data_IF_150941181924
#
_entry.id   IF_150941181924
#
_cell.length_a   1.000
_cell.length_b   1.000
_cell.length_c   1.000
_cell.angle_alpha   90.00
_cell.angle_beta   90.00
_cell.angle_gamma   90.00
#
_symmetry.space_group_name_H-M   'P 1'
#
loop_
_entity.id
_entity.type
_entity.pdbx_description
1 polymer ?
#
# COMPACT_ATOMS: atom_id res chain seq x y z
N UNK A 1 -35.14 -59.21 17.62
CA UNK A 1 -34.17 -59.05 17.20
C UNK A 1 -33.42 -57.83 16.80
N UNK A 2 -34.23 -57.85 14.98
CA UNK A 2 -33.75 -56.77 13.99
C UNK A 2 -34.16 -55.44 14.45
N UNK A 3 -35.29 -54.77 14.93
CA UNK A 3 -35.39 -53.61 15.24
C UNK A 3 -34.44 -52.91 16.08
N UNK A 4 -33.61 -53.46 17.01
CA UNK A 4 -32.76 -53.00 17.91
C UNK A 4 -31.58 -52.59 16.63
N UNK A 5 -31.10 -53.43 15.71
CA UNK A 5 -29.90 -53.14 14.72
C UNK A 5 -30.11 -51.71 14.26
N UNK A 6 -31.32 -51.28 13.69
CA UNK A 6 -31.78 -50.19 13.03
C UNK A 6 -31.60 -48.84 13.47
N UNK A 7 -31.78 -48.85 14.85
CA UNK A 7 -31.72 -47.91 15.98
C UNK A 7 -30.09 -47.35 16.50
N UNK A 8 -29.37 -48.50 16.48
CA UNK A 8 -28.16 -48.26 16.70
C UNK A 8 -27.21 -47.78 15.00
N UNK A 9 -27.37 -48.83 14.03
CA UNK A 9 -27.00 -47.75 12.84
C UNK A 9 -27.63 -46.67 12.77
N UNK A 10 -28.54 -46.28 12.82
CA UNK A 10 -28.90 -44.88 12.87
C UNK A 10 -28.22 -44.21 13.39
N UNK A 11 -28.30 -44.37 14.71
CA UNK A 11 -27.14 -43.43 16.14
C UNK A 11 -25.67 -43.27 15.62
N UNK A 12 -25.15 -44.30 14.64
CA UNK A 12 -23.61 -44.49 14.15
C UNK A 12 -23.64 -43.17 13.19
N UNK A 13 -24.74 -43.33 12.40
CA UNK A 13 -24.79 -42.62 10.84
C UNK A 13 -24.94 -41.10 11.54
N UNK A 14 -25.70 -41.01 12.27
CA UNK A 14 -26.23 -39.39 12.82
C UNK A 14 -24.87 -38.85 13.42
N UNK A 15 -24.10 -39.68 14.30
CA UNK A 15 -22.85 -39.20 15.26
C UNK A 15 -21.81 -38.76 13.98
N UNK A 16 -21.79 -39.42 12.81
CA UNK A 16 -21.03 -39.67 11.58
C UNK A 16 -21.49 -38.17 10.60
N UNK A 17 -22.37 -38.00 10.84
CA UNK A 17 -23.16 -36.47 10.12
C UNK A 17 -22.90 -35.43 11.06
N UNK A 18 -23.26 -35.84 12.19
CA UNK A 18 -22.85 -34.50 12.90
C UNK A 18 -21.30 -34.08 13.07
N UNK A 19 -20.03 -35.24 13.31
CA UNK A 19 -18.95 -35.15 13.03
C UNK A 19 -18.57 -34.36 11.53
N UNK A 20 -19.30 -34.74 10.89
CA UNK A 20 -18.96 -34.45 9.23
C UNK A 20 -18.93 -32.94 9.06
N UNK A 21 -20.45 -32.23 9.62
CA UNK A 21 -20.89 -30.73 10.07
C UNK A 21 -20.29 -30.07 10.68
N UNK A 22 -19.71 -30.76 12.32
CA UNK A 22 -18.76 -29.96 12.96
C UNK A 22 -17.43 -29.60 12.22
N UNK A 23 -16.67 -30.58 11.32
CA UNK A 23 -15.37 -30.55 10.59
C UNK A 23 -15.64 -29.51 9.54
N UNK A 24 -16.48 -29.51 8.58
CA UNK A 24 -16.95 -28.47 7.80
C UNK A 24 -17.81 -26.71 8.46
N UNK A 25 -17.83 -26.75 9.35
CA UNK A 25 -18.11 -25.59 9.71
C UNK A 25 -17.15 -24.94 10.83
N UNK A 26 -16.01 -25.76 11.22
CA UNK A 26 -14.90 -25.52 12.10
C UNK A 26 -13.45 -25.20 10.71
N UNK A 27 -13.42 -25.91 9.52
CA UNK A 27 -12.99 -25.37 8.63
C UNK A 27 -13.28 -23.74 7.82
N UNK A 28 -14.76 -23.81 7.74
CA UNK A 28 -15.49 -22.76 7.19
C UNK A 28 -14.89 -21.29 8.25
N UNK A 29 -15.32 -21.68 9.60
CA UNK A 29 -14.90 -20.66 10.74
C UNK A 29 -13.41 -20.27 10.12
N UNK A 30 -12.20 -21.18 9.87
CA UNK A 30 -10.90 -20.81 9.78
C UNK A 30 -10.50 -20.12 8.57
N UNK A 31 -11.31 -20.63 7.47
CA UNK A 31 -11.02 -19.73 5.98
C UNK A 31 -11.66 -18.11 6.64
N UNK A 32 -12.34 -17.56 7.09
CA UNK A 32 -12.95 -17.00 7.30
C UNK A 32 -12.28 -15.56 8.06
N UNK A 33 -11.40 -16.68 9.30
CA UNK A 33 -10.21 -16.15 10.07
C UNK A 33 -9.36 -15.67 9.18
N UNK A 34 -8.76 -16.97 8.30
CA UNK A 34 -7.86 -16.07 7.28
C UNK A 34 -7.81 -14.97 6.51
N UNK A 35 -9.11 -15.08 5.98
CA UNK A 35 -9.50 -14.01 5.40
C UNK A 35 -9.41 -12.51 5.49
N UNK A 36 -9.48 -12.72 6.85
CA UNK A 36 -9.92 -11.52 7.48
C UNK A 36 -8.38 -10.95 8.22
N UNK A 37 -7.52 -12.09 8.40
CA UNK A 37 -6.25 -11.79 8.92
C UNK A 37 -5.33 -10.73 8.17
N UNK A 38 -4.95 -9.66 8.85
CA UNK A 38 -4.19 -8.71 7.93
C UNK A 38 -2.93 -9.24 8.14
N UNK A 39 -1.85 -9.76 7.67
CA UNK A 39 -1.00 -9.86 8.15
C UNK A 39 0.46 -8.80 8.49
N UNK A 40 0.20 -7.69 7.65
CA UNK A 40 0.44 -6.68 7.82
C UNK A 40 1.32 -6.21 9.39
N UNK A 41 2.45 -5.34 9.69
CA UNK A 41 2.30 -4.65 11.14
C UNK A 41 0.95 -3.64 11.05
N UNK A 42 0.64 -3.54 12.25
CA UNK A 42 -0.42 -2.53 12.50
C UNK A 42 0.07 -1.43 12.44
N UNK A 43 -0.75 -0.56 12.02
CA UNK A 43 -0.81 1.28 12.25
C UNK A 43 0.40 1.94 13.38
N UNK A 44 0.01 1.09 14.56
CA UNK A 44 0.89 2.09 15.54
C UNK A 44 2.20 1.36 15.64
N UNK A 45 2.72 0.44 15.36
CA UNK A 45 4.11 -0.35 15.11
C UNK A 45 4.47 0.28 13.87
N UNK A 46 3.77 0.52 12.60
CA UNK A 46 4.24 1.28 12.11
C UNK A 46 4.61 2.81 11.79
N UNK A 47 3.74 3.80 12.47
CA UNK A 47 4.02 4.73 13.01
C UNK A 47 4.57 4.82 14.05
N UNK A 48 4.99 4.06 14.93
CA UNK A 48 6.24 4.12 15.72
C UNK A 48 7.25 3.84 15.12
N UNK A 49 7.54 3.65 14.67
CA UNK A 49 8.78 3.06 13.59
C UNK A 49 9.42 4.41 13.17
N UNK A 50 8.72 4.96 12.21
CA UNK A 50 8.63 5.67 11.38
C UNK A 50 8.96 7.18 12.21
N UNK A 51 8.40 7.03 14.15
CA UNK A 51 8.70 8.53 14.75
C UNK A 51 10.07 8.20 15.59
N UNK A 52 10.51 6.74 15.63
CA UNK A 52 11.70 6.69 15.99
C UNK A 52 12.70 6.45 14.90
N UNK A 53 12.95 6.83 13.72
CA UNK A 53 13.81 6.81 12.76
C UNK A 53 13.07 8.13 11.84
N UNK A 54 12.39 8.78 12.01
CA UNK A 54 12.19 10.22 11.19
C UNK A 54 13.23 10.21 10.19
N UNK A 55 14.15 11.01 11.23
CA UNK A 55 15.26 11.80 10.24
C UNK A 55 16.22 10.72 9.48
N UNK A 56 16.40 9.64 9.66
CA UNK A 56 16.81 8.64 8.98
C UNK A 56 15.99 8.63 7.59
N UNK A 57 15.15 8.47 7.87
CA UNK A 57 13.88 8.24 6.79
C UNK A 57 13.78 9.51 5.88
N UNK A 58 13.71 10.41 6.61
CA UNK A 58 13.67 11.70 5.83
C UNK A 58 14.91 12.04 4.78
N UNK A 59 16.05 12.01 5.67
CA UNK A 59 17.31 11.70 4.92
C UNK A 59 17.33 10.71 3.47
N UNK A 60 16.89 9.42 3.75
CA UNK A 60 16.91 8.77 2.77
C UNK A 60 15.90 9.21 1.73
N UNK A 61 14.89 9.93 2.04
CA UNK A 61 13.50 9.93 1.10
C UNK A 61 14.20 11.64 0.19
N UNK A 62 14.74 12.04 0.90
CA UNK A 62 15.76 13.32 0.49
C UNK A 62 16.82 12.95 -0.40
N UNK A 63 17.76 12.01 -0.28
CA UNK A 63 18.84 11.26 -1.33
C UNK A 63 18.14 11.24 -1.97
N UNK A 64 17.05 9.93 -2.34
CA UNK A 64 16.44 9.55 -3.13
C UNK A 64 16.08 10.48 -4.53
N UNK A 65 15.49 11.54 -3.32
CA UNK A 65 14.79 12.50 -4.97
C UNK A 65 15.96 13.30 -5.08
N UNK A 66 17.10 13.76 -4.47
CA UNK A 66 18.06 14.21 -5.37
C UNK A 66 18.99 13.25 -5.75
N UNK A 67 18.80 12.12 -6.32
CA UNK A 67 19.67 11.63 -7.27
C UNK A 67 19.40 11.31 -8.49
N UNK A 68 20.34 11.98 -9.51
CA UNK A 68 19.91 11.88 -10.81
C UNK A 68 20.30 10.71 -11.68
N UNK A 69 19.23 9.84 -11.71
CA UNK A 69 19.81 8.41 -12.57
C UNK A 69 20.41 8.70 -14.25
N UNK A 70 20.92 8.45 -14.73
CA UNK A 70 21.09 7.93 -15.96
C UNK A 70 20.59 7.08 -16.68
N UNK A 71 19.51 7.37 -17.72
CA UNK A 71 18.25 6.18 -17.92
C UNK A 71 19.01 4.98 -18.83
N UNK A 72 20.55 4.99 -19.13
CA UNK A 72 21.00 3.74 -19.45
C UNK A 72 21.90 3.15 -18.59
N UNK A 73 21.72 3.55 -17.55
CA UNK A 73 22.46 2.34 -16.49
C UNK A 73 21.37 2.06 -15.04
N UNK A 74 21.89 1.07 -14.62
CA UNK A 74 21.22 0.36 -13.66
C UNK A 74 21.13 1.90 -12.21
N UNK A 75 20.00 1.29 -11.43
CA UNK A 75 19.58 2.33 -10.11
C UNK A 75 20.72 1.89 -9.45
N UNK A 76 21.82 2.10 -9.14
CA UNK A 76 22.64 1.77 -8.40
C UNK A 76 22.14 2.90 -6.82
N UNK A 77 21.36 3.48 -6.78
CA UNK A 77 21.08 4.52 -5.35
C UNK A 77 21.35 3.83 -3.82
N UNK A 78 20.78 2.47 -4.25
CA UNK A 78 20.38 1.57 -2.54
C UNK A 78 22.47 1.47 -2.85
N UNK A 79 22.94 1.09 -3.46
CA UNK A 79 24.44 0.67 -3.43
C UNK A 79 25.68 1.61 -3.28
N UNK A 80 25.29 2.96 -2.97
CA UNK A 80 25.63 4.08 -2.34
C UNK A 80 25.95 3.76 -1.17
N UNK A 81 27.00 3.64 -0.73
CA UNK A 81 27.44 3.64 1.14
C UNK A 81 26.89 4.01 1.95
N UNK A 82 26.90 5.32 1.86
CA UNK A 82 26.03 6.23 2.69
C UNK A 82 24.21 5.71 3.06
N UNK A 83 24.16 5.04 1.40
CA UNK A 83 22.34 4.66 1.50
C UNK A 83 22.34 3.38 2.20
N UNK A 84 23.05 2.56 1.71
CA UNK A 84 23.12 1.33 1.88
C UNK A 84 23.25 1.09 3.52
N UNK A 85 24.39 1.64 4.15
CA UNK A 85 24.20 1.58 5.82
C UNK A 85 23.44 1.86 6.26
N UNK A 86 22.46 3.01 6.14
CA UNK A 86 21.66 3.50 6.53
C UNK A 86 20.00 2.97 6.42
N UNK A 87 20.02 2.31 5.17
CA UNK A 87 19.42 1.71 5.26
C UNK A 87 19.15 0.43 5.80
N UNK A 88 19.98 -0.72 6.24
CA UNK A 88 20.91 -1.82 6.78
C UNK A 88 20.37 -1.39 8.04
N UNK A 89 20.84 -0.28 8.48
CA UNK A 89 21.13 0.18 10.39
C UNK A 89 19.65 0.23 10.59
N UNK A 90 18.40 0.72 9.92
CA UNK A 90 17.17 0.88 10.56
C UNK A 90 16.03 0.12 9.67
N UNK A 91 16.54 -1.52 8.92
CA UNK A 91 15.82 -2.28 8.20
C UNK A 91 15.13 -1.47 7.35
N UNK A 92 15.19 -0.81 6.58
CA UNK A 92 14.33 -0.42 5.10
C UNK A 92 14.52 -1.10 4.63
N UNK A 93 13.65 -2.06 3.46
CA UNK A 93 13.71 -2.82 2.44
C UNK A 93 14.10 -2.23 0.92
N UNK A 94 13.34 -1.00 0.60
CA UNK A 94 13.19 -0.66 -0.35
C UNK A 94 12.60 0.70 -0.33
N UNK A 95 13.10 1.40 -1.10
CA UNK A 95 12.76 3.38 -1.25
C UNK A 95 12.18 3.05 -3.22
N UNK A 96 11.06 3.45 -3.32
CA UNK A 96 11.15 3.81 -4.83
C UNK A 96 9.59 4.63 -5.28
N UNK A 97 9.55 5.17 -6.52
CA UNK A 97 8.71 6.36 -6.81
C UNK A 97 7.38 5.79 -7.42
N UNK A 98 6.67 6.52 -6.83
CA UNK A 98 5.55 5.90 -7.09
C UNK A 98 4.80 7.56 -7.95
N UNK A 99 3.63 6.95 -8.97
CA UNK A 99 2.58 7.97 -9.43
C UNK A 99 1.72 7.82 -9.14
N UNK A 100 0.69 9.34 -8.85
CA UNK A 100 1.33 10.27 -9.85
C UNK A 100 2.29 11.66 -9.49
N UNK A 101 2.82 12.52 -10.03
CA UNK A 101 3.63 13.33 -9.86
C UNK A 101 3.48 14.23 -9.56
N UNK A 102 3.52 15.62 -8.59
CA UNK A 102 3.46 16.20 -7.82
C UNK A 102 3.88 17.78 -8.18
N UNK A 103 3.85 17.88 -9.25
CA UNK A 103 4.46 19.43 -9.16
C UNK A 103 3.87 20.35 -8.80
N UNK A 104 4.54 21.77 -8.92
CA UNK A 104 5.02 22.79 -7.47
C UNK A 104 3.31 23.24 -7.94
N UNK A 105 3.00 23.67 -6.52
CA UNK A 105 1.40 24.02 -6.58
C UNK A 105 0.55 22.76 -7.59
N UNK A 106 0.28 21.59 -7.14
CA UNK A 106 -0.40 20.61 -7.72
C UNK A 106 -1.82 20.72 -8.15
N UNK A 107 -2.66 21.79 -7.47
CA UNK A 107 -4.26 21.84 -8.01
C UNK A 107 -4.24 23.39 -9.00
N UNK A 108 -2.92 23.79 -9.47
CA UNK A 108 -3.25 25.23 -10.48
C UNK A 108 -3.26 24.41 -12.51
N UNK A 109 -4.41 24.95 -12.66
CA UNK A 109 -4.28 24.80 -13.89
C UNK A 109 -2.90 25.10 -14.57
N UNK A 110 -2.36 26.68 -14.22
CA UNK A 110 -1.47 27.13 -14.85
C UNK A 110 -0.46 26.32 -14.34
N UNK A 111 -0.18 25.85 -13.60
CA UNK A 111 1.33 24.82 -12.87
C UNK A 111 1.02 23.70 -13.98
N UNK A 112 0.10 22.67 -13.69
CA UNK A 112 -0.32 21.57 -14.74
C UNK A 112 0.55 21.82 -16.18
N UNK A 113 -0.22 23.13 -16.93
CA UNK A 113 -0.18 23.16 -17.92
C UNK A 113 1.71 23.57 -18.48
N UNK A 114 2.16 24.60 -17.39
CA UNK A 114 3.62 24.81 -17.18
C UNK A 114 4.88 23.61 -17.45
N UNK A 115 4.08 23.15 -16.50
CA UNK A 115 5.02 21.58 -16.04
C UNK A 115 4.55 20.59 -17.28
N UNK A 116 3.96 20.32 -18.07
CA UNK A 116 3.82 19.45 -19.28
C UNK A 116 4.26 20.14 -20.19
N UNK A 117 4.71 21.46 -20.75
CA UNK A 117 5.18 21.96 -21.53
C UNK A 117 6.76 21.78 -21.60
N UNK A 118 7.09 21.93 -19.96
CA UNK A 118 8.20 21.88 -19.75
C UNK A 118 9.01 19.97 -20.07
N UNK A 119 7.91 19.13 -20.00
CA UNK A 119 7.94 17.99 -20.19
C UNK A 119 8.22 17.80 -21.77
N UNK A 120 7.09 18.30 -22.50
CA UNK A 120 7.24 18.24 -23.83
C UNK A 120 8.40 18.94 -24.87
N UNK A 121 8.84 20.02 -23.98
CA UNK A 121 9.92 20.88 -24.43
C UNK A 121 11.15 19.77 -24.19
N UNK A 122 11.17 18.30 -23.65
CA UNK A 122 12.59 18.31 -22.94
C UNK A 122 13.71 18.93 -22.19
N UNK A 123 12.86 19.70 -21.20
CA UNK A 123 13.23 20.39 -19.87
C UNK A 123 13.61 19.43 -18.77
N UNK A 124 12.98 18.23 -18.89
CA UNK A 124 13.51 17.35 -17.86
C UNK A 124 12.91 15.92 -18.67
N UNK A 125 14.61 15.29 -18.11
CA UNK A 125 14.38 13.63 -18.37
C UNK A 125 13.63 12.91 -18.04
N UNK A 126 13.28 11.59 -17.99
CA UNK A 126 12.26 11.16 -16.99
C UNK A 126 12.87 10.99 -15.54
N UNK A 127 14.22 10.66 -15.65
CA UNK A 127 14.99 11.19 -14.30
C UNK A 127 14.85 12.22 -13.97
N UNK A 128 14.83 13.09 -14.17
CA UNK A 128 13.74 14.87 -13.04
C UNK A 128 12.60 14.44 -13.01
N UNK A 129 11.97 13.88 -12.71
CA UNK A 129 10.56 13.63 -12.45
C UNK A 129 10.68 12.80 -11.06
N UNK A 130 11.99 12.20 -10.77
CA UNK A 130 11.81 11.53 -9.05
C UNK A 130 11.78 12.67 -8.23
N UNK A 131 12.01 13.89 -8.12
CA UNK A 131 12.01 15.22 -7.45
C UNK A 131 10.28 15.37 -6.88
N UNK A 132 9.48 15.06 -7.86
CA UNK A 132 8.26 15.29 -7.84
C UNK A 132 7.70 14.25 -7.66
N UNK A 133 8.18 12.66 -7.59
CA UNK A 133 7.40 11.33 -7.73
C UNK A 133 6.81 11.26 -6.16
N UNK A 134 5.87 10.96 -5.90
CA UNK A 134 5.52 10.26 -4.29
C UNK A 134 6.61 9.29 -3.77
N UNK A 135 6.88 9.11 -2.70
CA UNK A 135 8.26 8.01 -2.48
C UNK A 135 7.12 7.23 -1.70
N UNK A 136 7.88 5.75 -2.14
CA UNK A 136 6.67 4.82 -1.25
C UNK A 136 8.12 4.36 -0.36
N UNK A 137 8.16 3.51 1.07
CA UNK A 137 9.26 3.43 1.25
C UNK A 137 8.54 2.07 2.29
N UNK A 138 9.21 0.69 1.86
CA UNK A 138 9.07 -0.45 2.69
C UNK A 138 9.75 -0.74 3.72
N UNK A 139 8.88 -0.47 4.68
CA UNK A 139 9.72 -0.86 6.30
C UNK A 139 9.49 -2.46 6.82
N UNK A 140 8.63 -3.49 6.26
CA UNK A 140 7.83 -4.41 6.60
C UNK A 140 8.40 -5.73 5.70
N UNK A 141 9.19 -6.81 6.67
CA UNK A 141 9.12 -7.59 5.50
C UNK A 141 8.40 -8.36 4.52
N UNK A 142 7.15 -8.60 5.22
CA UNK A 142 5.86 -8.97 4.51
C UNK A 142 4.92 -8.02 3.84
N UNK A 143 5.85 -6.64 3.47
CA UNK A 143 5.26 -5.56 1.74
C UNK A 143 4.39 -5.93 1.27
N UNK A 144 4.47 -7.04 0.38
CA UNK A 144 3.54 -7.90 -0.32
C UNK A 144 2.63 -9.09 0.46
N UNK A 145 1.12 -9.39 0.42
CA UNK A 145 0.93 -10.48 1.26
C UNK A 145 -0.29 -10.91 -0.14
N UNK A 146 -0.74 -12.41 -0.55
CA UNK A 146 -1.62 -12.68 -1.07
C UNK A 146 -2.75 -12.96 0.16
N UNK A 147 -4.19 -12.08 -0.52
CA UNK A 147 -4.75 -11.94 0.38
C UNK A 147 -5.99 -12.90 0.12
N UNK A 148 -7.06 -13.41 0.56
CA UNK A 148 -8.64 -13.74 -0.32
C UNK A 148 -9.57 -12.41 0.61
N UNK A 149 -10.28 -11.87 -0.39
CA UNK A 149 -11.02 -10.94 -0.33
C UNK A 149 -12.38 -11.80 -0.91
N UNK A 150 -13.58 -11.41 -0.40
CA UNK A 150 -14.77 -11.48 -1.06
C UNK A 150 -14.71 -11.45 -3.48
N UNK A 151 -13.91 -10.64 -3.37
CA UNK A 151 -13.80 -10.04 -4.96
C UNK A 151 -12.58 -11.35 -5.34
N UNK A 152 -12.08 -12.34 -5.11
CA UNK A 152 -11.21 -13.02 -5.37
C UNK A 152 -9.89 -12.86 -4.49
N UNK A 153 -9.03 -13.37 -4.99
CA UNK A 153 -7.56 -13.45 -4.56
C UNK A 153 -6.56 -12.12 -5.27
N UNK A 154 -5.67 -11.24 -4.10
CA UNK A 154 -5.40 -10.32 -4.63
C UNK A 154 -4.14 -10.12 -3.85
N UNK A 155 -3.15 -9.73 -4.64
CA UNK A 155 -1.87 -9.10 -3.98
C UNK A 155 -2.02 -7.58 -3.19
N UNK A 156 -1.48 -7.78 -1.79
CA UNK A 156 -1.92 -6.47 -1.13
C UNK A 156 -0.90 -6.05 -0.78
N UNK A 157 -0.04 -4.50 -0.75
CA UNK A 157 0.50 -4.07 -0.12
C UNK A 157 0.51 -3.26 0.81
N UNK A 158 1.46 -2.73 1.92
CA UNK A 158 1.47 -1.86 3.03
C UNK A 158 2.75 -1.24 3.21
N UNK A 159 3.13 -0.20 2.92
CA UNK A 159 4.01 1.04 2.91
C UNK A 159 3.54 2.27 3.76
N UNK A 160 4.91 3.19 3.93
CA UNK A 160 4.82 4.54 4.46
C UNK A 160 4.92 5.59 3.04
N UNK A 161 4.31 6.48 2.47
CA UNK A 161 4.21 7.38 1.74
C UNK A 161 4.70 8.73 1.94
N UNK A 162 6.05 9.00 1.57
CA UNK A 162 6.27 10.98 1.26
C UNK A 162 5.25 11.57 -0.20
N UNK A 163 4.35 12.38 0.31
CA UNK A 163 4.19 13.79 -0.63
C UNK A 163 4.74 14.39 -0.90
N UNK A 164 5.52 14.61 -2.50
CA UNK A 164 6.26 16.00 -2.07
C UNK A 164 5.51 17.23 -1.99
N UNK A 165 4.37 17.42 -2.43
CA UNK A 165 3.45 18.80 -2.17
C UNK A 165 2.57 18.05 -0.92
N UNK A 166 2.05 19.40 -0.19
CA UNK A 166 0.86 19.11 0.74
C UNK A 166 -0.57 18.57 0.20
N UNK A 167 -1.08 17.41 0.38
CA UNK A 167 -2.07 16.81 -0.14
C UNK A 167 -3.33 17.50 0.27
N UNK A 168 -4.53 18.10 -0.60
CA UNK A 168 -5.73 18.53 0.01
C UNK A 168 -6.44 17.67 -0.14
N UNK A 169 -6.68 17.61 0.97
CA UNK A 169 -8.06 16.94 1.68
C UNK A 169 -9.52 17.59 1.19
N UNK A 170 -10.40 16.77 0.43
CA UNK A 170 -11.64 17.12 0.16
C UNK A 170 -12.30 15.79 0.73
N UNK A 171 -13.20 15.85 1.96
CA UNK A 171 -14.66 14.87 2.36
C UNK A 171 -14.45 13.55 2.18
N UNK A 172 -12.70 13.49 3.63
CA UNK A 172 -11.79 12.46 3.97
C UNK A 172 -10.63 11.50 2.42
N UNK A 173 -10.93 12.55 1.20
CA UNK A 173 -10.26 12.01 0.35
C UNK A 173 -9.27 12.87 0.10
N UNK A 174 -7.77 12.24 -0.50
CA UNK A 174 -6.70 12.74 -0.98
C UNK A 174 -7.21 13.25 -2.20
N UNK A 175 -6.94 14.62 -2.72
CA UNK A 175 -6.97 14.94 -3.99
C UNK A 175 -5.70 14.71 -4.86
N UNK A 176 -5.62 14.34 -5.96
CA UNK A 176 -4.62 13.88 -6.80
C UNK A 176 -3.91 15.65 -7.28
N UNK A 177 -2.86 15.52 -8.26
CA UNK A 177 -2.56 16.61 -9.13
C UNK A 177 -3.57 16.63 -9.42
N UNK A 178 -4.04 18.02 -10.42
CA UNK A 178 -5.15 17.73 -11.36
C UNK A 178 -4.08 17.87 -12.72
N UNK A 179 -4.67 17.36 -13.61
CA UNK A 179 -4.56 16.86 -14.83
C UNK A 179 -4.90 18.14 -16.15
N UNK A 180 -4.32 17.92 -16.99
CA UNK A 180 -3.91 18.77 -18.62
C UNK A 180 -5.51 19.51 -19.25
N UNK A 181 -6.71 18.52 -18.81
CA UNK A 181 -7.97 18.89 -18.66
C UNK A 181 -8.99 19.41 -17.87
N UNK A 182 -8.13 19.67 -16.39
CA UNK A 182 -8.48 20.50 -15.45
C UNK A 182 -9.31 19.59 -14.74
N UNK A 183 -9.43 18.29 -14.88
CA UNK A 183 -9.77 17.27 -13.84
C UNK A 183 -9.06 16.54 -12.55
N UNK A 184 -9.15 16.06 -12.08
CA UNK A 184 -8.73 15.20 -10.69
C UNK A 184 -8.21 13.66 -11.67
N UNK A 185 -7.30 13.63 -11.35
CA UNK A 185 -6.40 12.56 -11.56
C UNK A 185 -7.10 11.42 -11.11
N UNK A 186 -7.97 11.56 -9.85
CA UNK A 186 -8.45 9.97 -8.69
C UNK A 186 -8.38 11.01 -7.93
N UNK A 187 -9.49 10.35 -6.47
CA UNK A 187 -9.09 10.87 -5.34
C UNK A 187 -9.18 9.39 -4.82
N UNK A 188 -7.53 9.68 -3.62
CA UNK A 188 -7.83 8.50 -2.80
C UNK A 188 -8.38 8.64 -1.60
N UNK A 189 -9.19 7.30 -0.67
CA UNK A 189 -9.76 7.79 0.20
C UNK A 189 -8.47 7.54 1.48
N UNK A 190 -9.46 8.53 2.45
CA UNK A 190 -8.61 8.67 4.22
C UNK A 190 -9.07 7.51 4.95
N UNK A 191 -8.60 6.37 5.53
CA UNK A 191 -9.79 5.52 6.37
C UNK A 191 -8.67 5.96 7.95
N UNK A 192 -9.48 5.42 9.03
CA UNK A 192 -9.25 5.91 10.70
C UNK A 192 -7.60 4.98 10.97
N UNK A 193 -8.08 3.60 9.91
CA UNK A 193 -7.27 2.52 10.43
C UNK A 193 -6.52 2.06 9.02
N UNK A 194 -5.58 1.17 8.86
CA UNK A 194 -5.36 0.14 7.84
C UNK A 194 -4.81 -1.05 8.80
N UNK A 195 -5.42 -1.41 10.07
CA UNK A 195 -5.77 -2.64 10.33
C UNK A 195 -6.41 -3.74 10.03
N UNK A 196 -7.28 -3.33 9.03
CA UNK A 196 -8.11 -3.91 8.63
C UNK A 196 -8.80 -3.59 7.14
N UNK A 197 -8.97 -4.80 5.96
CA UNK A 197 -9.37 -4.36 4.52
C UNK A 197 -10.58 -3.55 4.77
N UNK A 198 -11.11 -2.60 3.76
CA UNK A 198 -12.01 -2.13 3.39
C UNK A 198 -13.21 -2.99 2.73
N UNK A 199 -14.40 -3.00 3.03
CA UNK A 199 -15.38 -3.86 2.88
C UNK A 199 -15.58 -3.23 0.86
N UNK A 200 -15.24 -2.39 0.66
CA UNK A 200 -15.87 -2.24 -0.63
C UNK A 200 -14.72 -1.78 -1.44
N UNK A 201 -13.61 -2.23 -0.81
CA UNK A 201 -12.09 -1.91 -1.39
C UNK A 201 -12.10 -2.66 -3.25
N UNK A 202 -11.90 -1.56 -4.26
CA UNK A 202 -11.77 -1.69 -5.29
C UNK A 202 -10.29 -2.57 -6.09
N UNK A 203 -10.23 -2.76 -7.08
CA UNK A 203 -8.97 -3.60 -7.37
C UNK A 203 -8.01 -2.28 -8.05
N UNK A 204 -6.85 -1.92 -7.64
CA UNK A 204 -6.29 -0.99 -8.12
C UNK A 204 -6.45 -0.14 -7.17
N UNK A 205 -7.42 0.21 -6.28
CA UNK A 205 -6.99 1.39 -5.51
C UNK A 205 -6.09 1.12 -3.89
N UNK A 206 -5.41 2.63 -3.88
CA UNK A 206 -4.77 2.52 -2.37
C UNK A 206 -5.50 3.54 -1.52
N UNK A 207 -5.63 2.82 -0.46
CA UNK A 207 -6.61 3.56 0.59
C UNK A 207 -5.11 4.33 1.48
N UNK A 208 -5.48 5.54 2.52
CA UNK A 208 -4.19 6.16 3.32
C UNK A 208 -4.67 6.39 5.16
N UNK A 209 -4.03 6.54 5.96
CA UNK A 209 -3.79 7.05 6.63
C UNK A 209 -2.82 7.92 7.18
N UNK A 210 -3.68 9.09 7.15
CA UNK A 210 -2.28 10.25 7.77
C UNK A 210 -1.48 10.19 8.68
N UNK A 211 0.01 10.39 8.54
CA UNK A 211 0.48 10.37 9.75
C UNK A 211 0.96 11.75 10.22
N UNK A 212 1.53 12.57 9.33
CA UNK A 212 1.50 13.75 9.31
C UNK A 212 1.07 14.37 8.16
N UNK A 213 1.74 15.93 7.73
CA UNK A 213 1.21 16.69 6.88
C UNK A 213 1.83 16.32 5.01
N UNK A 214 3.02 15.83 5.11
CA UNK A 214 3.41 15.16 4.03
C UNK A 214 3.71 13.67 4.11
N UNK A 215 3.49 12.94 5.09
CA UNK A 215 3.30 11.81 5.45
C UNK A 215 2.17 11.18 5.77
N UNK A 216 2.02 9.67 4.98
CA UNK A 216 1.20 8.76 4.98
C UNK A 216 1.44 7.05 5.33
N UNK A 217 0.49 6.42 5.78
CA UNK A 217 0.50 5.05 6.01
C UNK A 217 0.20 5.13 4.24
N UNK A 218 0.08 3.86 3.34
CA UNK A 218 -0.62 3.10 2.41
C UNK A 218 -0.95 2.32 2.43
N UNK A 219 -2.09 1.52 1.71
CA UNK A 219 -2.10 0.08 1.97
C UNK A 219 -3.03 -0.01 0.31
N UNK A 220 -2.54 -0.69 -0.52
CA UNK A 220 -2.85 -1.21 -2.09
C UNK A 220 -3.26 -2.19 -2.32
N UNK A 221 -4.36 -2.34 -3.73
CA UNK A 221 -4.67 -3.78 -3.97
C UNK A 221 -4.06 -3.64 -5.62
N UNK A 222 -2.82 -4.44 -5.45
CA UNK A 222 -2.45 -4.80 -7.09
C UNK A 222 -3.38 -5.17 -7.91
N UNK A 223 -3.59 -5.17 -9.33
CA UNK A 223 -4.01 -5.89 -10.12
C UNK A 223 -2.73 -7.05 -10.22
N UNK A 224 -4.09 -8.69 -10.33
CA UNK A 224 -3.04 -9.76 -11.22
C UNK A 224 -2.97 -9.72 -12.29
#
# INVERSE_FOLDING_TARGET
MVKNMSKLLFRKIWKFISIFILVIALLIALIIVWAHHNPFSTDEEMIAYFQAHRGEIETLVKSYREYTRNLDEEDIWREIPSNKLLMDKIGIIDIYEKSPVWFPNPYSKEAEHQFNSDIEAKKFLQSDLRPYSTIGVDTDPNRIALVLLSSGVHYISKNIEYFPEEPLIVENNILWPVRSDGLVHTMSRLVPNLNSYPDDWKRLECVYRQIDTHWYLSMCMSSI
#
